data_IF_996335963172
#
_entry.id   IF_996335963172
#
_cell.length_a   1.000
_cell.length_b   1.000
_cell.length_c   1.000
_cell.angle_alpha   90.00
_cell.angle_beta   90.00
_cell.angle_gamma   90.00
#
_symmetry.space_group_name_H-M   'P 1'
#
loop_
_entity.id
_entity.type
_entity.pdbx_description
1 polymer ?
#
# COMPACT_ATOMS: atom_id res chain seq x y z
N UNK A 1 -0.92 -12.90 -6.69
CA UNK A 1 -0.27 -11.70 -5.66
C UNK A 1 -2.13 -11.11 -5.63
N UNK A 2 -3.36 -11.65 -6.09
CA UNK A 2 -4.20 -11.55 -5.54
C UNK A 2 -5.00 -11.67 -4.06
N UNK A 3 -4.23 -12.42 -3.70
CA UNK A 3 -4.82 -12.88 -1.90
C UNK A 3 -3.70 -12.97 -0.93
N UNK A 4 -2.98 -12.16 -1.43
CA UNK A 4 -1.66 -11.93 -0.85
C UNK A 4 -1.75 -11.31 0.90
N UNK A 5 -2.05 -11.62 1.89
CA UNK A 5 -2.48 -11.12 3.13
C UNK A 5 -1.59 -10.07 3.78
N UNK A 6 -2.03 -8.92 4.38
CA UNK A 6 -1.44 -7.86 4.83
C UNK A 6 -2.10 -7.59 5.80
N UNK A 7 -0.57 -7.39 7.18
CA UNK A 7 -1.41 -6.72 8.56
C UNK A 7 -0.84 -5.45 9.54
N UNK A 8 -1.52 -4.63 9.41
CA UNK A 8 -0.77 -3.55 10.53
C UNK A 8 -1.16 -3.96 11.62
N UNK A 9 0.22 -3.49 12.65
CA UNK A 9 -0.02 -3.95 13.86
C UNK A 9 0.67 -2.46 14.67
N UNK A 10 -0.27 -1.68 15.49
CA UNK A 10 -0.03 -0.40 16.27
C UNK A 10 0.29 -0.54 17.54
N UNK A 11 1.49 -0.34 18.30
CA UNK A 11 1.73 -0.85 19.38
C UNK A 11 2.06 -2.10 20.04
N UNK A 12 2.61 -3.28 18.22
CA UNK A 12 2.31 -4.51 18.95
C UNK A 12 0.75 -4.99 19.10
N UNK A 13 -0.39 -4.74 18.89
CA UNK A 13 -1.29 -4.62 18.57
C UNK A 13 -2.29 -4.59 17.40
N UNK A 14 -3.26 -6.02 17.03
CA UNK A 14 -3.58 -6.00 15.58
C UNK A 14 -4.77 -4.88 15.36
N UNK A 15 -4.41 -3.98 14.31
CA UNK A 15 -4.93 -2.82 14.09
C UNK A 15 -5.74 -3.39 12.81
N UNK A 16 -5.19 -3.81 11.89
CA UNK A 16 -6.27 -4.11 10.64
C UNK A 16 -5.44 -5.19 9.97
N UNK A 17 -6.35 -5.90 9.42
CA UNK A 17 -5.73 -6.62 7.96
C UNK A 17 -6.78 -7.13 6.73
N UNK A 18 -5.74 -6.88 5.80
CA UNK A 18 -6.40 -7.27 4.29
C UNK A 18 -5.40 -7.79 3.21
N UNK A 19 -6.22 -7.40 2.43
CA UNK A 19 -5.03 -7.92 1.17
C UNK A 19 -5.19 -7.06 -0.05
N UNK A 20 -4.77 -7.36 -1.48
CA UNK A 20 -5.21 -6.46 -2.43
C UNK A 20 -6.51 -6.66 -2.97
N UNK A 21 -7.82 -7.34 -2.58
CA UNK A 21 -8.62 -6.69 -2.82
C UNK A 21 -9.38 -5.74 -2.17
N UNK A 22 -8.91 -4.88 -1.21
CA UNK A 22 -9.76 -3.80 -0.68
C UNK A 22 -8.75 -2.71 -1.84
N UNK A 23 -8.61 -2.32 -3.00
CA UNK A 23 -8.19 -1.42 -3.80
C UNK A 23 -9.68 -2.01 -4.57
N UNK A 24 -9.34 -0.50 -5.28
CA UNK A 24 -10.57 -0.45 -6.30
C UNK A 24 -11.05 -1.15 -7.14
N UNK A 25 -9.59 -1.95 -7.85
CA UNK A 25 -9.09 -2.86 -9.07
C UNK A 25 -9.11 -4.20 -8.30
N UNK A 26 -9.23 -5.10 -9.22
CA UNK A 26 -8.92 -6.74 -8.77
C UNK A 26 -7.25 -6.90 -9.09
N UNK A 27 -6.38 -6.23 -9.32
CA UNK A 27 -5.84 -6.59 -9.52
C UNK A 27 -4.54 -5.02 -9.23
N UNK A 28 -3.19 -4.91 -8.72
CA UNK A 28 -2.68 -4.01 -8.93
C UNK A 28 -1.89 -3.12 -9.74
N UNK A 29 -1.86 -3.59 -10.85
CA UNK A 29 -1.59 -3.42 -12.64
C UNK A 29 -2.59 -2.55 -12.86
N UNK A 30 -4.16 -2.57 -12.51
CA UNK A 30 -5.18 -2.42 -13.45
C UNK A 30 -4.84 -0.64 -12.75
N UNK A 31 -4.96 -0.31 -11.65
CA UNK A 31 -4.42 0.81 -10.62
C UNK A 31 -3.59 1.69 -11.56
N UNK A 32 -2.18 0.85 -11.78
CA UNK A 32 -1.43 1.53 -12.82
C UNK A 32 -1.79 1.91 -14.04
N UNK A 33 -2.80 0.88 -15.06
CA UNK A 33 -2.88 1.47 -16.18
C UNK A 33 -4.12 2.15 -16.44
N UNK A 34 -4.86 2.65 -15.20
CA UNK A 34 -5.54 3.70 -15.47
C UNK A 34 -4.80 4.48 -14.88
N UNK A 35 -3.89 4.85 -14.27
CA UNK A 35 -3.12 5.94 -13.89
C UNK A 35 -2.45 6.58 -15.09
N UNK A 36 -1.72 5.46 -16.03
CA UNK A 36 -1.12 6.17 -17.36
C UNK A 36 -2.06 6.78 -18.18
N UNK A 37 -3.21 6.38 -18.28
CA UNK A 37 -4.27 6.84 -19.26
C UNK A 37 -4.50 8.66 -18.92
N UNK A 38 -3.91 9.07 -17.89
CA UNK A 38 -4.63 10.13 -17.57
C UNK A 38 -3.74 11.30 -18.35
N UNK A 39 -4.49 12.63 -18.78
CA UNK A 39 -3.87 13.24 -19.27
C UNK A 39 -2.54 13.96 -19.03
N UNK A 40 -2.77 14.20 -17.76
CA UNK A 40 -1.47 14.55 -16.95
C UNK A 40 -0.14 13.72 -17.07
N UNK A 41 -0.38 12.24 -17.21
CA UNK A 41 0.87 11.64 -17.14
C UNK A 41 1.27 11.26 -18.90
N UNK A 42 0.38 11.33 -19.38
CA UNK A 42 0.60 11.07 -20.71
C UNK A 42 1.91 11.51 -21.67
N UNK A 43 2.11 12.87 -21.61
CA UNK A 43 3.33 13.82 -22.15
C UNK A 43 5.03 12.55 -21.17
N UNK A 44 4.83 12.74 -20.28
CA UNK A 44 5.97 11.83 -19.58
C UNK A 44 5.96 10.81 -19.66
N UNK A 45 5.09 9.78 -20.03
CA UNK A 45 5.26 8.72 -19.31
C UNK A 45 5.12 7.95 -18.05
N UNK A 46 5.14 6.65 -18.11
CA UNK A 46 6.22 6.21 -17.01
C UNK A 46 7.70 6.23 -17.33
N UNK A 47 9.04 6.50 -16.19
CA UNK A 47 10.20 6.27 -16.75
C UNK A 47 10.49 5.51 -16.13
N UNK A 48 12.21 4.72 -16.54
CA UNK A 48 12.60 3.89 -15.90
C UNK A 48 13.35 4.17 -14.17
N UNK A 49 13.17 3.38 -13.34
CA UNK A 49 13.04 3.48 -11.73
C UNK A 49 12.34 4.60 -11.56
N UNK A 50 10.96 4.55 -11.90
CA UNK A 50 9.71 5.25 -11.46
C UNK A 50 9.03 4.47 -10.16
N UNK A 51 8.66 4.61 -8.94
CA UNK A 51 8.00 4.49 -8.24
C UNK A 51 6.93 4.37 -8.11
N UNK A 52 5.65 3.70 -8.27
CA UNK A 52 4.58 3.05 -7.99
C UNK A 52 3.76 3.16 -6.81
N UNK A 53 3.41 4.02 -6.02
CA UNK A 53 2.11 3.04 -5.45
C UNK A 53 0.35 3.07 -5.81
N UNK A 54 0.14 1.56 -5.62
CA UNK A 54 -0.67 1.14 -6.42
C UNK A 54 -1.96 1.79 -5.66
N UNK A 55 -1.61 1.62 -4.50
CA UNK A 55 -3.00 2.16 -3.25
C UNK A 55 -2.81 1.54 -1.96
N UNK A 56 -3.86 1.39 -1.10
CA UNK A 56 -3.28 0.36 0.10
C UNK A 56 -4.40 -0.72 0.08
N UNK A 57 -3.48 -1.90 0.95
CA UNK A 57 -4.04 -3.20 1.26
C UNK A 57 -4.69 -3.05 2.25
N UNK A 58 -5.26 -1.88 3.05
CA UNK A 58 -5.83 -2.24 4.53
C UNK A 58 -6.39 -0.89 4.81
N UNK A 59 -6.66 0.31 3.80
CA UNK A 59 -7.35 1.42 4.21
C UNK A 59 -6.48 2.62 4.86
N UNK A 60 -6.69 3.50 5.87
CA UNK A 60 -5.95 4.43 6.86
C UNK A 60 -6.18 4.20 7.52
N UNK A 61 -5.29 3.92 8.66
CA UNK A 61 -5.20 3.98 9.75
C UNK A 61 -4.57 5.23 11.08
N UNK A 62 -5.73 6.14 11.85
CA UNK A 62 -4.84 6.87 12.42
C UNK A 62 -4.25 6.46 13.15
N UNK A 63 -2.75 7.60 13.86
CA UNK A 63 -1.92 7.44 14.29
C UNK A 63 -1.80 8.92 15.10
N UNK A 64 -0.94 8.29 16.50
CA UNK A 64 -0.62 9.09 17.74
C UNK A 64 0.81 9.57 17.82
N UNK A 65 1.12 10.41 17.98
CA UNK A 65 2.35 10.44 18.19
C UNK A 65 2.93 10.07 19.37
N UNK A 66 4.51 9.16 19.39
CA UNK A 66 4.38 8.32 20.43
C UNK A 66 4.30 6.50 19.40
N UNK A 67 3.75 6.69 18.48
CA UNK A 67 3.14 5.27 18.10
C UNK A 67 4.16 4.53 17.32
N UNK A 68 4.22 3.01 17.86
CA UNK A 68 4.73 2.26 16.35
C UNK A 68 3.89 1.44 15.65
N UNK A 69 4.30 2.04 14.31
CA UNK A 69 3.32 0.90 13.36
C UNK A 69 4.33 -0.34 12.85
N UNK A 70 3.61 -1.67 12.57
CA UNK A 70 4.38 -2.22 11.59
C UNK A 70 3.44 -2.84 10.25
N UNK A 71 3.64 -2.76 9.23
CA UNK A 71 2.96 -3.44 8.64
C UNK A 71 4.03 -4.54 7.93
N UNK A 72 2.97 -5.88 8.20
CA UNK A 72 3.60 -7.04 7.71
C UNK A 72 2.91 -7.89 6.73
N UNK A 73 4.21 -7.86 5.59
CA UNK A 73 3.98 -8.32 4.40
C UNK A 73 4.28 -9.89 4.01
N UNK A 74 4.35 -10.50 5.09
CA UNK A 74 4.37 -12.10 5.19
C UNK A 74 5.82 -12.30 4.68
N UNK A 75 5.82 -13.12 3.45
CA UNK A 75 7.20 -13.64 3.19
C UNK A 75 8.01 -12.22 2.03
N UNK A 76 7.31 -11.51 2.16
CA UNK A 76 8.63 -10.18 1.50
C UNK A 76 8.87 -9.48 2.71
N UNK A 77 8.44 -9.45 4.39
CA UNK A 77 9.01 -8.95 4.85
C UNK A 77 8.22 -7.97 5.71
N UNK A 78 8.74 -7.21 6.77
CA UNK A 78 8.20 -5.75 6.98
C UNK A 78 8.79 -4.40 7.03
N UNK A 79 7.44 -4.07 7.20
CA UNK A 79 8.08 -2.20 7.18
C UNK A 79 7.50 -1.25 8.68
N UNK A 80 8.42 -0.97 9.26
CA UNK A 80 8.43 -0.60 10.36
C UNK A 80 8.45 1.12 10.66
N UNK A 81 7.34 1.83 11.24
CA UNK A 81 8.18 3.25 11.42
C UNK A 81 7.74 3.56 12.87
N UNK A 82 8.25 4.71 13.14
CA UNK A 82 7.54 5.07 14.70
C UNK A 82 7.60 6.93 14.64
N UNK A 83 6.13 7.11 14.71
CA UNK A 83 6.11 8.70 14.75
C UNK A 83 6.50 9.42 15.92
N UNK A 84 7.10 9.91 15.93
CA UNK A 84 7.74 11.01 16.68
C UNK A 84 7.18 12.61 16.67
#
# INVERSE_FOLDING_TARGET
MSDHSVKLTINGADAIKGNVSVLVWDHVFDALSWCLERPALSPRGLKARDLVMTGTCTGMTPLSPGDEAVGDFGPMGEVRARFV
#
